data_IF_351816365569
#
_entry.id   IF_351816365569
#
_cell.length_a   1.000
_cell.length_b   1.000
_cell.length_c   1.000
_cell.angle_alpha   90.00
_cell.angle_beta   90.00
_cell.angle_gamma   90.00
#
_symmetry.space_group_name_H-M   'P 1'
#
loop_
_entity.id
_entity.type
_entity.pdbx_description
1 polymer ?
#
# COMPACT_ATOMS: atom_id res chain seq x y z
N UNK A 1 -4.11 -34.50 -11.14
CA UNK A 1 -3.34 -33.32 -11.41
C UNK A 1 -3.89 -31.99 -10.82
N UNK A 2 -4.40 -31.76 -9.29
CA UNK A 2 -5.13 -31.23 -8.45
C UNK A 2 -4.21 -30.55 -6.93
N UNK A 3 -2.86 -30.36 -7.65
CA UNK A 3 -1.94 -30.28 -6.33
C UNK A 3 -1.83 -28.62 -6.05
N UNK A 4 -3.02 -27.84 -6.52
CA UNK A 4 -2.52 -26.50 -6.44
C UNK A 4 -4.25 -26.03 -5.95
N UNK A 5 -5.15 -26.65 -6.31
CA UNK A 5 -6.32 -26.27 -4.91
C UNK A 5 -6.09 -27.13 -3.43
N UNK A 6 -5.32 -28.12 -3.42
CA UNK A 6 -5.07 -28.84 -2.27
C UNK A 6 -4.59 -27.55 -1.08
N UNK A 7 -5.17 -26.95 0.17
CA UNK A 7 -4.94 -26.15 0.66
C UNK A 7 -3.73 -26.36 1.94
N UNK A 8 -2.86 -26.41 1.15
CA UNK A 8 -1.23 -26.63 2.08
C UNK A 8 -0.86 -25.25 1.51
N UNK A 9 -0.91 -25.43 3.09
CA UNK A 9 -0.21 -23.77 3.38
C UNK A 9 1.32 -23.77 3.09
N UNK A 10 1.23 -22.75 2.54
CA UNK A 10 2.53 -22.20 1.94
C UNK A 10 3.88 -21.29 3.01
N UNK A 11 4.41 -21.56 3.32
CA UNK A 11 5.38 -20.77 4.34
C UNK A 11 6.34 -20.20 3.25
N UNK A 12 7.19 -18.81 4.35
CA UNK A 12 8.09 -18.31 3.27
C UNK A 12 8.58 -17.43 5.20
N UNK A 13 9.85 -17.68 5.02
CA UNK A 13 11.18 -16.97 5.92
C UNK A 13 11.46 -15.46 5.41
N UNK A 14 12.02 -14.73 6.07
CA UNK A 14 12.27 -13.29 5.26
C UNK A 14 12.89 -12.53 6.54
N UNK A 15 13.68 -11.68 6.51
CA UNK A 15 14.13 -10.67 6.91
C UNK A 15 13.60 -9.33 6.69
N UNK A 16 13.14 -8.44 7.58
CA UNK A 16 13.05 -6.90 6.54
C UNK A 16 14.28 -6.50 6.27
N UNK A 17 13.75 -5.29 5.33
CA UNK A 17 14.97 -4.80 4.49
C UNK A 17 15.11 -3.74 5.24
N UNK A 18 17.03 -3.44 5.34
CA UNK A 18 17.52 -2.22 6.38
C UNK A 18 16.44 -1.21 5.91
N UNK A 19 16.36 -0.98 4.66
CA UNK A 19 15.44 0.49 4.43
C UNK A 19 14.20 0.43 5.06
N UNK A 20 13.51 -0.47 5.96
CA UNK A 20 12.38 -0.39 6.73
C UNK A 20 12.51 0.12 8.14
N UNK A 21 13.97 0.10 8.39
CA UNK A 21 13.97 0.65 9.67
C UNK A 21 13.71 2.25 9.44
N UNK A 22 12.47 2.85 9.81
CA UNK A 22 12.29 3.74 9.45
C UNK A 22 12.69 5.12 10.70
N UNK A 23 12.69 4.33 11.82
CA UNK A 23 12.53 5.30 12.97
C UNK A 23 13.53 4.09 14.21
N UNK A 24 14.85 4.47 14.12
CA UNK A 24 16.12 3.56 15.15
C UNK A 24 15.63 1.67 14.85
N UNK A 25 15.33 1.02 15.77
CA UNK A 25 14.96 -0.75 14.87
C UNK A 25 13.72 -0.80 14.47
N UNK A 26 12.63 0.21 14.41
CA UNK A 26 10.94 -0.15 14.15
C UNK A 26 10.77 -0.01 13.02
N UNK A 27 10.40 -1.46 12.20
CA UNK A 27 10.05 -1.82 10.54
C UNK A 27 8.62 -0.71 10.38
N UNK A 28 9.02 -0.10 9.55
CA UNK A 28 7.51 0.74 8.67
C UNK A 28 6.76 -0.27 8.09
N UNK A 29 5.33 -0.47 8.24
CA UNK A 29 4.35 -1.20 8.01
C UNK A 29 4.37 -1.80 6.41
N UNK A 30 5.16 -0.62 5.36
CA UNK A 30 4.61 -0.92 4.19
C UNK A 30 6.06 -2.33 4.08
N UNK A 31 7.12 -2.62 4.76
CA UNK A 31 7.90 -3.87 4.78
C UNK A 31 7.19 -4.67 5.30
N UNK A 32 5.74 -5.02 6.32
CA UNK A 32 5.43 -6.05 6.50
C UNK A 32 4.22 -6.40 4.92
N UNK A 33 4.13 -5.26 4.27
CA UNK A 33 3.48 -5.76 2.79
C UNK A 33 4.30 -6.45 2.15
N UNK A 34 5.79 -6.05 2.00
CA UNK A 34 6.56 -6.73 0.99
C UNK A 34 7.25 -8.23 1.32
N UNK A 35 6.98 -8.11 3.00
CA UNK A 35 6.94 -9.93 3.17
C UNK A 35 5.73 -10.60 2.87
N UNK A 36 4.63 -10.05 2.61
CA UNK A 36 3.54 -10.83 1.87
C UNK A 36 3.74 -10.68 0.69
N UNK A 37 4.08 -9.27 0.03
CA UNK A 37 4.76 -9.90 -1.24
C UNK A 37 5.62 -10.93 -1.69
N UNK A 38 6.24 -10.89 -0.66
CA UNK A 38 7.91 -11.78 -1.16
C UNK A 38 7.03 -13.47 -1.21
N UNK A 39 6.03 -13.40 0.24
CA UNK A 39 5.54 -14.80 0.30
C UNK A 39 4.54 -15.33 -0.85
N UNK A 40 3.44 -14.41 -1.48
CA UNK A 40 2.85 -14.90 -2.42
C UNK A 40 3.92 -14.60 -4.03
N UNK A 41 5.25 -14.28 -3.78
CA UNK A 41 5.95 -14.37 -5.13
C UNK A 41 6.73 -15.97 -5.08
N UNK A 42 7.06 -16.57 -3.81
CA UNK A 42 7.54 -17.60 -2.98
C UNK A 42 6.74 -18.78 -3.61
N UNK A 43 5.30 -18.69 -3.05
CA UNK A 43 4.47 -19.24 -3.48
C UNK A 43 4.70 -19.88 -4.72
N UNK A 44 4.51 -18.82 -5.64
CA UNK A 44 4.55 -19.43 -7.30
C UNK A 44 5.79 -19.66 -7.49
N UNK A 45 6.82 -19.01 -7.09
CA UNK A 45 8.32 -19.58 -7.48
C UNK A 45 8.51 -20.91 -7.19
N UNK A 46 8.19 -21.62 -5.94
CA UNK A 46 7.85 -23.18 -5.37
C UNK A 46 7.00 -24.21 -6.70
N UNK A 47 6.19 -23.46 -7.36
CA UNK A 47 5.67 -23.76 -8.37
C UNK A 47 5.50 -24.01 -9.91
N UNK A 48 7.26 -23.79 -10.02
CA UNK A 48 7.94 -23.39 -11.35
C UNK A 48 7.67 -22.35 -11.88
N UNK A 49 6.49 -21.20 -11.24
CA UNK A 49 6.02 -19.90 -11.94
C UNK A 49 6.93 -18.86 -10.74
N UNK A 50 8.17 -18.80 -11.37
CA UNK A 50 9.01 -17.43 -10.20
C UNK A 50 9.07 -16.32 -11.13
N UNK A 51 9.52 -15.33 -10.80
CA UNK A 51 8.81 -14.11 -11.35
C UNK A 51 9.74 -13.36 -12.70
N UNK A 52 10.87 -14.00 -12.70
CA UNK A 52 11.74 -14.23 -13.82
C UNK A 52 11.20 -15.37 -15.25
N UNK A 53 10.42 -15.89 -15.02
CA UNK A 53 10.07 -17.31 -15.93
C UNK A 53 8.88 -16.57 -16.27
N UNK A 54 7.48 -15.70 -15.20
CA UNK A 54 6.58 -15.69 -15.68
C UNK A 54 6.35 -14.37 -16.47
N UNK A 55 8.06 -13.59 -16.57
CA UNK A 55 8.42 -12.09 -17.16
C UNK A 55 8.89 -12.69 -18.80
N UNK A 56 9.65 -13.26 -18.72
CA UNK A 56 10.63 -13.68 -19.89
C UNK A 56 9.86 -15.75 -20.80
N UNK A 57 8.87 -15.91 -20.12
CA UNK A 57 8.70 -17.45 -20.74
C UNK A 57 7.10 -17.30 -20.96
N UNK A 58 6.52 -16.37 -20.13
CA UNK A 58 5.03 -16.26 -20.12
C UNK A 58 4.35 -14.84 -20.11
N UNK A 59 5.10 -14.27 -20.85
CA UNK A 59 4.90 -12.74 -20.85
C UNK A 59 3.69 -12.15 -19.76
N UNK A 60 3.70 -12.50 -18.61
CA UNK A 60 2.89 -11.86 -17.60
C UNK A 60 4.10 -11.61 -16.74
N UNK A 61 3.38 -10.65 -15.54
CA UNK A 61 3.62 -10.28 -14.36
C UNK A 61 2.61 -10.73 -13.03
N UNK A 62 3.36 -10.74 -11.97
CA UNK A 62 2.64 -11.26 -10.58
C UNK A 62 2.22 -9.82 -9.78
N UNK A 63 1.21 -9.35 -9.39
CA UNK A 63 0.97 -8.48 -8.81
C UNK A 63 -0.14 -8.39 -7.84
N UNK A 64 0.07 -7.85 -6.63
CA UNK A 64 -1.07 -7.67 -5.33
C UNK A 64 -2.24 -7.21 -6.14
N UNK A 65 -3.27 -7.13 -5.32
CA UNK A 65 -4.37 -6.08 -6.53
C UNK A 65 -5.49 -6.03 -5.18
N UNK A 66 -5.35 -6.49 -3.97
CA UNK A 66 -5.78 -6.44 -2.79
C UNK A 66 -5.36 -6.64 -1.53
N UNK A 67 -5.19 -6.27 -0.55
CA UNK A 67 -4.87 -6.23 0.76
C UNK A 67 -5.94 -5.45 1.63
N UNK A 68 -5.76 -6.37 3.00
CA UNK A 68 -6.86 -6.45 4.16
C UNK A 68 -6.01 -6.50 5.19
N UNK A 69 -5.24 -6.02 6.15
CA UNK A 69 -4.57 -6.38 7.33
C UNK A 69 -4.39 -6.05 8.32
N UNK A 70 -3.99 -6.61 9.74
CA UNK A 70 -4.35 -5.87 10.98
C UNK A 70 -2.53 -6.20 11.32
N UNK A 71 -1.89 -4.94 11.86
CA UNK A 71 -0.66 -5.16 12.33
C UNK A 71 -0.31 -5.04 14.19
N UNK A 72 -1.64 -5.90 14.84
CA UNK A 72 -1.21 -5.78 16.00
C UNK A 72 0.05 -5.82 16.91
N UNK A 73 1.36 -5.75 16.12
CA UNK A 73 2.42 -6.03 16.71
C UNK A 73 3.55 -5.31 16.13
N UNK A 74 4.74 -4.56 16.61
CA UNK A 74 5.61 -3.97 15.76
C UNK A 74 6.60 -5.31 15.42
N UNK A 75 7.23 -5.19 14.45
CA UNK A 75 8.61 -5.44 13.85
C UNK A 75 9.59 -5.22 14.14
N UNK A 76 10.57 -5.70 14.68
CA UNK A 76 11.98 -4.77 14.55
C UNK A 76 13.19 -5.13 13.58
N UNK A 77 14.15 -4.51 13.10
CA UNK A 77 14.96 -5.00 11.99
C UNK A 77 15.56 -6.19 11.63
N UNK A 78 16.13 -6.75 13.79
CA UNK A 78 16.54 -8.37 13.57
C UNK A 78 15.59 -9.27 13.62
N UNK A 79 14.48 -9.22 13.71
CA UNK A 79 13.45 -10.04 13.78
C UNK A 79 13.50 -10.85 12.27
N UNK A 80 13.17 -12.10 12.81
CA UNK A 80 12.90 -12.80 11.44
C UNK A 80 11.57 -13.33 11.59
N UNK A 81 10.99 -13.13 10.24
CA UNK A 81 9.68 -13.34 9.66
C UNK A 81 8.95 -14.26 9.58
N UNK A 82 7.99 -14.58 9.53
CA UNK A 82 7.58 -16.34 9.12
C UNK A 82 6.79 -15.43 8.61
N UNK A 83 5.81 -15.98 7.26
CA UNK A 83 4.85 -15.54 6.32
C UNK A 83 4.20 -16.84 6.25
N UNK A 84 2.73 -17.34 6.55
CA UNK A 84 1.90 -18.33 6.08
C UNK A 84 0.93 -17.77 5.47
N UNK A 85 1.27 -18.00 3.96
CA UNK A 85 -0.27 -18.47 3.22
C UNK A 85 -1.18 -19.13 3.20
N UNK A 86 -2.00 -19.09 3.47
CA UNK A 86 -3.50 -20.19 3.50
C UNK A 86 -4.60 -19.81 1.96
N UNK A 87 -4.03 -20.71 1.20
CA UNK A 87 -4.92 -20.39 0.18
C UNK A 87 -6.64 -20.64 0.22
N UNK A 88 -7.46 -19.71 -0.50
CA UNK A 88 -8.91 -20.05 -0.75
C UNK A 88 -9.22 -20.38 -1.88
N UNK A 89 -10.47 -20.90 -1.79
CA UNK A 89 -11.17 -21.10 -2.96
C UNK A 89 -10.82 -20.28 -3.74
N UNK A 90 -10.26 -20.19 -5.06
CA UNK A 90 -9.99 -19.78 -6.46
C UNK A 90 -11.68 -19.28 -6.88
N UNK A 91 -12.08 -17.69 -6.99
CA UNK A 91 -12.98 -17.24 -7.87
C UNK A 91 -12.49 -16.85 -9.19
N UNK A 92 -11.85 -15.74 -9.05
CA UNK A 92 -11.14 -14.93 -10.12
C UNK A 92 -9.66 -14.16 -9.85
N UNK A 93 -8.92 -14.54 -8.52
CA UNK A 93 -7.82 -14.15 -8.52
C UNK A 93 -7.18 -15.31 -7.47
N UNK A 94 -5.98 -15.12 -7.02
CA UNK A 94 -5.23 -16.04 -6.25
C UNK A 94 -5.36 -15.49 -4.93
N UNK A 95 -6.58 -15.63 -3.95
CA UNK A 95 -7.06 -15.20 -2.83
C UNK A 95 -6.24 -16.41 -1.41
N UNK A 96 -5.99 -15.47 -0.82
CA UNK A 96 -5.11 -16.42 0.40
C UNK A 96 -5.51 -15.62 1.97
N UNK A 97 -5.80 -16.30 2.74
CA UNK A 97 -5.45 -15.45 4.46
C UNK A 97 -3.75 -15.62 4.26
N UNK A 98 -3.35 -14.26 5.60
CA UNK A 98 -2.18 -14.56 5.66
C UNK A 98 -1.94 -14.12 7.03
N UNK A 99 -1.14 -14.72 7.82
CA UNK A 99 -0.82 -14.48 9.01
C UNK A 99 0.94 -14.11 9.06
N UNK A 100 1.40 -13.70 9.53
CA UNK A 100 2.82 -13.07 9.49
C UNK A 100 3.10 -13.26 11.35
N UNK A 101 4.24 -13.81 11.58
CA UNK A 101 4.90 -13.92 12.99
C UNK A 101 6.94 -13.61 12.99
N UNK A 102 7.15 -12.55 13.67
CA UNK A 102 7.62 -11.94 14.17
C UNK A 102 8.53 -12.94 15.03
N UNK A 103 10.03 -13.35 15.15
CA UNK A 103 10.64 -14.31 16.21
C UNK A 103 11.83 -13.70 16.89
N UNK A 104 11.71 -13.54 18.12
CA UNK A 104 12.86 -12.44 18.71
C UNK A 104 13.27 -13.13 19.90
N UNK A 105 14.63 -13.40 20.16
CA UNK A 105 14.92 -14.15 21.63
C UNK A 105 14.16 -15.13 21.86
N UNK A 106 13.79 -16.20 20.81
CA UNK A 106 12.77 -17.44 20.80
C UNK A 106 11.90 -17.63 21.20
N UNK A 107 11.03 -15.73 21.39
CA UNK A 107 9.32 -15.98 21.50
C UNK A 107 9.30 -15.49 20.02
N UNK A 108 7.84 -16.13 19.78
CA UNK A 108 7.36 -15.67 18.34
C UNK A 108 5.94 -15.25 18.70
N UNK A 109 5.76 -14.17 18.16
CA UNK A 109 4.88 -12.92 17.97
C UNK A 109 4.01 -12.36 16.73
N UNK A 110 2.66 -12.78 16.54
CA UNK A 110 1.69 -12.62 15.71
C UNK A 110 2.21 -10.86 15.56
N UNK A 111 2.58 -10.64 14.08
CA UNK A 111 2.65 -9.50 13.99
C UNK A 111 1.78 -8.77 12.59
N UNK A 112 1.13 -9.68 11.86
CA UNK A 112 0.54 -9.60 10.76
C UNK A 112 -1.17 -10.32 10.84
N UNK A 113 -1.88 -10.25 10.69
CA UNK A 113 -3.50 -11.28 10.12
C UNK A 113 -3.58 -10.32 9.33
N UNK A 114 -4.41 -11.32 8.18
CA UNK A 114 -4.90 -10.25 6.95
C UNK A 114 -5.50 -11.41 5.99
N UNK A 115 -6.40 -11.00 4.57
CA UNK A 115 -6.66 -11.76 3.31
C UNK A 115 -6.02 -10.85 2.78
N UNK A 116 -5.79 -11.32 1.01
CA UNK A 116 -4.70 -10.74 0.07
C UNK A 116 -5.45 -11.74 -1.21
N UNK A 117 -5.75 -10.68 -2.27
CA UNK A 117 -5.38 -11.18 -3.29
C UNK A 117 -4.46 -10.82 -4.70
N UNK A 118 -4.31 -12.07 -5.32
CA UNK A 118 -3.36 -11.46 -6.32
C UNK A 118 -3.32 -11.88 -7.72
N UNK A 119 -3.02 -11.40 -8.75
CA UNK A 119 -3.17 -11.37 -10.32
C UNK A 119 -2.15 -11.64 -11.42
N UNK A 120 -2.35 -12.60 -11.71
CA UNK A 120 -1.16 -12.87 -13.27
C UNK A 120 -1.90 -11.51 -14.49
N UNK A 121 -0.80 -10.19 -14.57
CA UNK A 121 -0.96 -9.25 -15.30
C UNK A 121 -0.07 -9.79 -17.13
N UNK A 122 -0.67 -9.54 -17.97
CA UNK A 122 -0.32 -9.60 -18.97
C UNK A 122 0.93 -8.58 -19.71
N UNK A 123 1.95 -8.44 -19.82
CA UNK A 123 2.74 -7.30 -20.45
C UNK A 123 2.33 -6.74 -21.39
N UNK A 124 2.44 -5.64 -22.13
CA UNK A 124 1.80 -4.79 -22.99
C UNK A 124 2.50 -5.06 -24.43
N UNK A 125 3.67 -5.93 -24.50
CA UNK A 125 4.75 -6.07 -25.02
C UNK A 125 5.32 -7.63 -24.72
N UNK A 126 4.69 -8.73 -24.66
CA UNK A 126 5.31 -10.21 -23.87
C UNK A 126 6.53 -10.59 -25.02
N UNK A 127 7.72 -11.13 -24.22
CA UNK A 127 8.45 -11.68 -25.31
C UNK A 127 8.46 -12.78 -25.84
N UNK A 128 7.80 -13.44 -25.04
CA UNK A 128 7.23 -15.34 -25.22
C UNK A 128 6.03 -16.02 -25.62
N UNK A 129 5.84 -16.77 -25.82
CA UNK A 129 4.40 -17.58 -26.30
C UNK A 129 4.06 -18.53 -25.85
N UNK A 130 5.00 -19.37 -24.47
CA UNK A 130 4.24 -20.24 -23.91
C UNK A 130 2.95 -20.13 -22.75
N UNK A 131 2.44 -20.88 -23.57
CA UNK A 131 1.25 -20.76 -22.50
C UNK A 131 1.05 -20.86 -21.37
N UNK A 132 0.70 -20.14 -20.45
CA UNK A 132 0.10 -20.45 -19.05
C UNK A 132 -0.54 -21.80 -18.42
N UNK A 133 0.42 -22.19 -17.75
CA UNK A 133 -0.06 -23.29 -17.29
C UNK A 133 -1.91 -23.12 -17.14
N UNK A 134 -2.58 -24.10 -17.24
CA UNK A 134 -4.33 -24.04 -17.08
C UNK A 134 -4.69 -23.71 -15.82
N UNK A 135 -3.83 -24.32 -14.81
CA UNK A 135 -4.18 -23.70 -13.49
C UNK A 135 -4.37 -22.33 -13.20
N UNK A 136 -3.16 -21.49 -13.69
CA UNK A 136 -3.67 -19.85 -13.95
C UNK A 136 -4.53 -19.37 -14.19
N UNK A 137 -5.34 -19.81 -15.63
CA UNK A 137 -6.46 -19.32 -16.16
C UNK A 137 -7.69 -18.46 -15.09
N UNK A 138 -7.70 -18.83 -13.79
CA UNK A 138 -8.64 -18.02 -13.09
C UNK A 138 -7.99 -16.73 -12.71
N UNK A 139 -6.74 -16.56 -12.83
CA UNK A 139 -5.85 -15.45 -12.09
C UNK A 139 -5.42 -14.51 -13.20
N UNK A 140 -5.25 -14.83 -13.99
CA UNK A 140 -4.94 -14.42 -15.72
C UNK A 140 -6.44 -12.98 -16.45
N UNK A 141 -5.57 -11.90 -15.73
CA UNK A 141 -6.72 -10.91 -16.52
C UNK A 141 -6.10 -9.98 -16.98
N UNK A 142 -6.82 -9.66 -18.46
CA UNK A 142 -6.71 -8.27 -18.73
C UNK A 142 -6.53 -7.03 -18.45
N UNK A 143 -5.90 -6.42 -18.60
CA UNK A 143 -5.51 -5.44 -17.44
C UNK A 143 -6.68 -3.87 -18.55
N UNK A 144 -7.86 -3.74 -17.55
CA UNK A 144 -8.97 -3.19 -18.41
C UNK A 144 -8.66 -1.30 -18.34
N UNK A 145 -7.69 -0.90 -18.17
CA UNK A 145 -7.26 0.55 -17.52
C UNK A 145 -6.56 1.15 -18.75
N UNK A 146 -6.03 0.35 -19.72
CA UNK A 146 -5.90 0.85 -21.22
C UNK A 146 -6.81 1.75 -21.95
N UNK A 147 -7.39 1.13 -21.71
CA UNK A 147 -9.23 1.91 -22.50
C UNK A 147 -9.54 2.49 -21.70
N UNK A 148 -10.34 3.48 -21.93
CA UNK A 148 -11.10 4.50 -21.20
C UNK A 148 -12.30 3.92 -20.37
N UNK A 149 -12.54 2.86 -20.55
CA UNK A 149 -13.58 1.86 -20.16
C UNK A 149 -12.94 2.06 -18.13
N UNK A 150 -13.65 2.85 -17.40
CA UNK A 150 -13.47 3.15 -15.78
C UNK A 150 -14.56 3.80 -15.85
N UNK A 151 -16.06 3.54 -15.43
CA UNK A 151 -16.62 4.43 -15.11
C UNK A 151 -16.29 4.76 -13.76
N UNK A 152 -16.69 6.58 -13.63
CA UNK A 152 -16.14 6.48 -12.19
C UNK A 152 -17.07 6.43 -11.73
N UNK A 153 -17.38 5.76 -10.68
CA UNK A 153 -17.57 6.07 -9.35
C UNK A 153 -17.46 7.12 -8.41
N UNK A 154 -18.79 7.92 -8.75
CA UNK A 154 -18.89 9.06 -7.85
C UNK A 154 -18.33 9.38 -6.22
N UNK A 155 -17.43 9.90 -5.89
CA UNK A 155 -16.62 9.64 -5.16
C UNK A 155 -16.22 11.06 -4.35
N UNK A 156 -16.65 11.88 -3.28
CA UNK A 156 -15.84 13.09 -2.43
C UNK A 156 -14.77 13.73 -2.88
N UNK A 157 -13.63 12.67 -3.29
CA UNK A 157 -12.93 12.46 -3.38
C UNK A 157 -12.52 12.80 -5.14
N UNK A 158 -13.13 12.38 -5.70
CA UNK A 158 -13.33 12.57 -7.01
C UNK A 158 -13.79 14.07 -7.39
N UNK A 159 -14.62 14.90 -6.72
CA UNK A 159 -15.31 16.01 -6.75
C UNK A 159 -14.46 17.32 -6.45
N UNK A 160 -13.22 16.32 -5.18
CA UNK A 160 -12.86 17.24 -4.59
C UNK A 160 -11.31 17.64 -5.65
N UNK A 161 -11.29 16.50 -6.50
CA UNK A 161 -9.95 16.39 -7.48
C UNK A 161 -10.20 17.71 -8.45
N UNK A 162 -11.84 17.35 -9.38
CA UNK A 162 -12.21 17.99 -10.45
C UNK A 162 -12.32 19.61 -9.98
N UNK A 163 -12.25 20.23 -8.86
CA UNK A 163 -12.16 21.23 -8.44
C UNK A 163 -10.66 21.94 -8.62
N UNK A 164 -9.51 21.21 -7.55
CA UNK A 164 -8.30 21.18 -8.23
C UNK A 164 -7.86 21.24 -9.76
N UNK A 165 -8.33 20.52 -10.04
CA UNK A 165 -7.85 20.38 -12.18
C UNK A 165 -8.58 21.10 -12.73
N UNK A 166 -9.85 21.84 -12.53
CA UNK A 166 -10.61 23.03 -13.32
C UNK A 166 -9.41 23.46 -14.23
N UNK A 167 -9.95 24.58 -15.30
CA UNK A 167 -9.03 24.32 -16.56
C UNK A 167 -8.21 25.69 -16.59
N UNK A 168 -7.42 26.08 -15.61
CA UNK A 168 -6.86 27.37 -15.03
C UNK A 168 -5.37 26.96 -15.32
N UNK A 169 -4.72 25.76 -15.12
CA UNK A 169 -3.45 25.50 -14.85
C UNK A 169 -3.32 24.42 -15.92
N UNK A 170 -2.88 24.88 -17.20
CA UNK A 170 -2.46 24.49 -18.42
C UNK A 170 -1.38 23.95 -18.17
N UNK A 171 -0.33 23.22 -18.85
CA UNK A 171 0.80 22.47 -18.76
C UNK A 171 1.47 21.76 -17.79
N UNK A 172 1.59 20.81 -17.72
CA UNK A 172 3.38 20.77 -17.54
C UNK A 172 3.92 20.88 -15.89
N UNK A 173 3.78 19.75 -15.32
CA UNK A 173 4.34 19.89 -13.70
C UNK A 173 5.65 20.17 -14.22
N UNK A 174 6.34 20.74 -14.19
CA UNK A 174 7.80 20.88 -14.26
C UNK A 174 8.47 20.75 -12.77
N UNK A 175 7.33 20.31 -11.82
CA UNK A 175 7.64 19.98 -10.00
C UNK A 175 7.59 18.58 -10.20
N UNK A 176 8.96 17.46 -10.19
CA UNK A 176 8.09 15.86 -9.75
C UNK A 176 6.73 15.78 -8.74
N UNK A 177 6.34 16.72 -7.79
CA UNK A 177 5.19 16.31 -7.18
C UNK A 177 4.45 18.28 -6.82
N UNK A 178 3.60 18.05 -6.68
CA UNK A 178 2.28 19.47 -6.07
C UNK A 178 1.82 18.42 -5.33
N UNK A 179 1.58 19.80 -4.15
CA UNK A 179 0.77 18.84 -2.84
C UNK A 179 -0.14 20.26 -2.54
N UNK A 180 -1.80 20.18 -3.13
CA UNK A 180 -2.30 20.96 -2.66
C UNK A 180 -3.28 21.09 -1.44
N UNK A 181 -3.25 21.55 0.13
CA UNK A 181 -4.18 21.70 1.11
C UNK A 181 -5.50 21.38 0.74
N UNK A 182 -6.67 20.83 1.38
CA UNK A 182 -8.20 20.22 0.91
C UNK A 182 -8.09 20.57 2.70
N UNK A 183 -9.86 20.97 2.92
CA UNK A 183 -10.25 21.46 4.05
C UNK A 183 -9.57 19.85 5.10
N UNK A 184 -10.49 18.72 4.75
CA UNK A 184 -10.29 17.44 5.79
C UNK A 184 -9.06 17.17 4.98
N UNK A 185 -8.12 17.47 4.25
CA UNK A 185 -6.81 16.50 4.19
C UNK A 185 -6.00 17.36 2.80
N UNK A 186 -5.53 16.27 2.19
CA UNK A 186 -4.65 17.26 0.87
C UNK A 186 -5.03 16.00 -0.74
N UNK A 187 -4.37 16.80 -1.54
CA UNK A 187 -4.23 16.07 -2.84
C UNK A 187 -2.97 16.42 -2.69
N UNK A 188 -1.93 15.00 -3.53
CA UNK A 188 -0.45 14.81 -3.71
C UNK A 188 -0.90 14.93 -5.65
N UNK A 189 -0.32 15.82 -6.40
CA UNK A 189 -0.44 15.47 -8.06
C UNK A 189 1.51 14.75 -8.41
N UNK A 190 1.85 13.74 -8.25
CA UNK A 190 3.17 12.99 -8.81
C UNK A 190 3.62 12.14 -10.08
N UNK A 191 4.71 12.36 -10.36
CA UNK A 191 4.78 11.78 -11.75
C UNK A 191 5.02 10.31 -11.25
N UNK A 192 4.86 9.28 -11.88
CA UNK A 192 4.43 8.25 -11.10
C UNK A 192 6.01 7.22 -11.69
N UNK A 193 7.03 7.08 -11.25
CA UNK A 193 8.80 7.31 -11.49
C UNK A 193 8.71 5.27 -11.58
N UNK A 194 10.01 5.47 -12.99
CA UNK A 194 10.13 3.53 -13.08
C UNK A 194 10.29 2.97 -11.93
N UNK A 195 10.84 3.16 -10.69
CA UNK A 195 11.30 2.35 -9.66
C UNK A 195 9.87 1.61 -9.40
N UNK A 196 9.03 2.80 -9.41
CA UNK A 196 7.80 1.74 -8.87
C UNK A 196 7.04 0.37 -9.63
N UNK A 197 7.37 0.48 -11.11
CA UNK A 197 6.72 -0.41 -11.58
C UNK A 197 7.59 -1.83 -11.95
N UNK A 198 8.53 -1.95 -11.37
CA UNK A 198 9.02 -3.04 -11.42
C UNK A 198 8.99 -4.56 -12.34
N UNK A 199 9.75 -3.83 -13.29
CA UNK A 199 9.57 -5.48 -14.40
C UNK A 199 8.09 -5.44 -14.97
N UNK A 200 7.88 -4.16 -15.65
CA UNK A 200 6.36 -3.58 -16.35
C UNK A 200 6.55 -2.07 -16.25
N UNK A 201 5.66 -1.78 -17.50
CA UNK A 201 5.20 -0.29 -17.05
C UNK A 201 4.04 0.22 -16.33
N UNK A 202 3.62 -0.93 -15.38
CA UNK A 202 2.65 -0.82 -14.63
C UNK A 202 2.91 -0.15 -13.25
N UNK A 203 2.43 0.77 -12.64
CA UNK A 203 2.86 0.96 -10.88
C UNK A 203 2.05 -0.19 -10.38
N UNK A 204 3.27 -0.77 -9.40
CA UNK A 204 3.00 -1.99 -8.99
C UNK A 204 2.47 -1.80 -7.45
N UNK A 205 1.88 -2.87 -6.56
CA UNK A 205 1.02 -3.05 -5.49
C UNK A 205 2.07 -1.88 -4.45
N UNK A 206 3.49 -2.25 -4.45
CA UNK A 206 4.33 -2.17 -3.39
C UNK A 206 4.50 -0.30 -3.66
N UNK A 207 4.32 0.24 -5.26
CA UNK A 207 4.44 1.39 -5.41
C UNK A 207 3.29 2.46 -4.16
N UNK A 208 1.95 1.87 -4.78
CA UNK A 208 1.11 2.53 -3.82
C UNK A 208 1.01 2.55 -2.10
N UNK A 209 1.44 1.67 -1.89
CA UNK A 209 1.92 1.35 -0.10
C UNK A 209 2.86 2.32 -0.09
N UNK A 210 4.09 2.60 -0.95
CA UNK A 210 5.18 3.80 -0.43
C UNK A 210 3.90 5.42 -0.97
N UNK A 211 3.22 5.61 -1.62
CA UNK A 211 2.17 6.66 -1.72
C UNK A 211 1.51 6.64 -0.88
N UNK A 212 0.91 5.56 -0.15
CA UNK A 212 0.08 5.98 1.68
C UNK A 212 1.15 6.29 2.58
N UNK A 213 2.62 5.32 2.84
CA UNK A 213 2.83 6.17 3.85
C UNK A 213 3.66 7.54 3.54
N UNK A 214 3.99 8.05 2.42
CA UNK A 214 4.34 9.88 1.77
C UNK A 214 2.80 10.36 1.98
N UNK A 215 1.76 9.80 1.77
CA UNK A 215 0.33 10.79 1.54
C UNK A 215 0.50 11.18 3.26
N UNK A 216 0.44 10.13 4.02
CA UNK A 216 0.19 10.28 5.68
C UNK A 216 1.36 11.08 6.23
N UNK A 217 2.86 11.31 5.62
CA UNK A 217 3.96 11.90 6.38
C UNK A 217 3.54 13.42 6.14
N UNK A 218 3.18 13.89 4.87
CA UNK A 218 2.47 14.63 4.18
C UNK A 218 1.58 15.47 5.07
N UNK A 219 0.65 14.72 5.45
CA UNK A 219 -0.47 15.26 5.88
C UNK A 219 -0.22 15.64 7.27
N UNK A 220 0.61 14.79 8.19
CA UNK A 220 1.11 14.87 9.41
C UNK A 220 1.90 16.32 9.11
N UNK A 221 2.80 16.44 8.42
CA UNK A 221 3.58 17.71 8.55
C UNK A 221 2.57 18.93 8.18
N UNK A 222 1.44 19.14 7.10
CA UNK A 222 0.58 19.91 6.85
C UNK A 222 -0.38 20.43 8.59
N UNK A 223 -0.67 19.74 9.11
CA UNK A 223 -0.70 19.45 10.42
C UNK A 223 0.00 20.02 11.71
N UNK A 224 0.81 20.71 11.06
CA UNK A 224 1.95 20.76 12.12
C UNK A 224 2.16 19.47 13.56
N UNK A 225 1.74 18.13 13.05
CA UNK A 225 2.54 17.29 13.98
C UNK A 225 3.09 16.23 13.27
N UNK A 226 4.37 17.00 12.36
CA UNK A 226 5.44 16.05 11.48
C UNK A 226 6.22 15.05 12.52
N UNK A 227 6.57 13.77 12.06
CA UNK A 227 6.87 13.06 13.10
C UNK A 227 7.88 13.05 13.34
N UNK A 228 9.58 13.84 12.65
CA UNK A 228 10.23 14.25 13.29
C UNK A 228 9.97 15.41 14.64
N UNK A 229 8.79 16.75 14.38
CA UNK A 229 8.51 17.03 15.53
C UNK A 229 8.17 16.01 16.85
N UNK A 230 6.98 15.82 16.44
CA UNK A 230 6.50 15.01 17.77
C UNK A 230 7.86 13.76 18.34
N UNK A 231 8.26 13.25 17.45
CA UNK A 231 9.72 12.29 17.82
C UNK A 231 10.32 13.29 18.81
N UNK A 232 11.05 14.16 18.13
CA UNK A 232 11.60 15.17 19.27
C UNK A 232 11.00 15.58 20.49
N UNK A 233 10.21 15.99 20.41
CA UNK A 233 9.13 17.03 21.74
C UNK A 233 8.73 16.12 22.64
N UNK A 234 8.11 14.39 21.97
CA UNK A 234 6.99 13.57 22.86
C UNK A 234 7.62 11.84 22.81
N UNK A 235 9.05 11.89 21.49
CA UNK A 235 9.14 10.57 21.99
C UNK A 235 8.49 9.60 21.62
N UNK A 236 7.56 9.99 20.77
CA UNK A 236 6.08 9.31 20.04
C UNK A 236 6.36 9.22 18.43
N UNK A 237 5.94 8.00 17.97
CA UNK A 237 6.32 7.52 16.44
C UNK A 237 4.94 6.91 16.00
N UNK A 238 4.74 6.93 14.56
CA UNK A 238 3.58 6.56 14.42
C UNK A 238 3.56 5.28 13.87
N UNK A 239 2.35 4.44 14.38
CA UNK A 239 2.12 3.13 14.33
C UNK A 239 0.92 2.64 13.29
N UNK A 240 1.34 1.97 12.35
CA UNK A 240 -0.22 1.72 11.47
C UNK A 240 -0.69 0.44 12.40
N UNK A 241 -2.33 0.49 12.47
CA UNK A 241 -2.94 -0.76 13.57
C UNK A 241 -3.64 -1.77 12.79
N UNK A 242 -3.56 -1.01 11.19
CA UNK A 242 -4.65 -1.57 9.97
C UNK A 242 -4.55 -0.96 8.93
N UNK A 243 -4.59 -1.50 7.62
CA UNK A 243 -4.50 -1.21 6.33
C UNK A 243 -5.10 -2.00 5.04
N UNK A 244 -5.99 -0.85 4.97
CA UNK A 244 -6.49 -1.75 3.32
C UNK A 244 -5.89 -0.58 2.17
N UNK A 245 -5.63 -1.79 1.08
CA UNK A 245 -6.18 -1.50 -0.35
C UNK A 245 -6.31 -2.17 -1.14
N UNK A 246 -6.77 -1.90 -2.36
CA UNK A 246 -7.17 -1.93 -3.62
C UNK A 246 -7.20 -1.84 -4.67
N UNK A 247 -6.62 -2.18 -5.89
CA UNK A 247 -6.55 -1.34 -7.32
C UNK A 247 -7.58 -1.63 -8.23
N UNK A 248 -7.75 -1.30 -8.80
CA UNK A 248 -9.42 -0.81 -9.80
C UNK A 248 -8.77 -1.36 -11.24
N UNK A 249 -7.72 -0.27 -10.87
CA UNK A 249 -7.20 0.07 -12.76
C UNK A 249 -5.69 0.55 -12.81
N UNK A 250 -5.18 0.20 -13.68
CA UNK A 250 -3.21 0.39 -13.77
C UNK A 250 -3.25 1.75 -14.09
N UNK A 251 -2.45 2.05 -13.22
CA UNK A 251 -1.58 3.44 -13.47
C UNK A 251 0.28 2.98 -13.97
N UNK A 252 0.27 4.24 -15.03
CA UNK A 252 1.81 3.38 -16.04
C UNK A 252 2.79 4.52 -15.71
N UNK A 253 3.57 3.89 -15.29
CA UNK A 253 4.86 4.90 -15.97
C UNK A 253 4.98 6.55 -16.59
N UNK A 254 5.57 7.35 -15.60
CA UNK A 254 5.73 8.84 -16.22
C UNK A 254 3.99 9.04 -16.24
N UNK A 255 3.22 8.49 -16.07
CA UNK A 255 1.32 9.19 -15.48
C UNK A 255 1.70 10.32 -14.44
N UNK A 256 0.89 11.18 -14.33
CA UNK A 256 0.80 11.90 -13.33
C UNK A 256 -0.01 10.92 -12.82
N UNK A 257 -0.08 10.65 -11.21
CA UNK A 257 -1.08 9.93 -10.50
C UNK A 257 -1.45 11.16 -9.18
N UNK A 258 -2.99 11.33 -8.74
CA UNK A 258 -3.47 12.12 -8.17
C UNK A 258 -4.06 11.27 -6.88
N UNK A 259 -3.14 11.39 -5.88
CA UNK A 259 -3.95 10.94 -4.49
C UNK A 259 -4.30 11.54 -3.86
N UNK A 260 -5.77 11.39 -3.75
CA UNK A 260 -6.81 12.68 -2.84
C UNK A 260 -6.74 11.79 -1.20
N UNK A 261 -5.97 12.01 -0.41
CA UNK A 261 -5.89 11.82 0.90
C UNK A 261 -6.93 12.98 2.10
N UNK A 262 -7.69 11.80 2.72
CA UNK A 262 -8.58 12.68 3.62
C UNK A 262 -8.78 11.46 4.92
N UNK A 263 -8.83 12.63 5.98
CA UNK A 263 -9.13 12.48 7.27
C UNK A 263 -10.38 11.59 7.84
N UNK A 264 -10.45 10.21 7.48
CA UNK A 264 -11.77 9.76 8.03
C UNK A 264 -12.44 10.15 9.03
N UNK A 265 -11.62 9.64 10.02
CA UNK A 265 -12.52 9.50 11.91
C UNK A 265 -10.99 9.60 12.25
N UNK A 266 -10.98 10.28 13.62
CA UNK A 266 -10.67 9.64 15.25
C UNK A 266 -10.86 9.05 16.05
N UNK A 267 -10.70 7.66 16.48
CA UNK A 267 -11.19 6.62 17.66
C UNK A 267 -10.75 7.02 18.71
N UNK A 268 -11.40 7.30 19.50
CA UNK A 268 -11.25 7.46 21.05
C UNK A 268 -9.87 8.39 21.51
N UNK A 269 -9.75 9.19 20.47
CA UNK A 269 -8.04 9.93 20.71
C UNK A 269 -6.91 8.86 20.85
N UNK A 270 -7.19 7.99 20.28
CA UNK A 270 -5.77 6.85 20.55
C UNK A 270 -5.66 6.18 18.82
N UNK A 271 -6.40 6.18 17.94
CA UNK A 271 -6.57 6.14 16.17
C UNK A 271 -6.84 6.94 15.56
N UNK A 272 -6.14 7.34 14.05
CA UNK A 272 -6.59 8.32 13.28
C UNK A 272 -6.91 7.49 12.53
N UNK A 273 -8.06 7.32 11.46
CA UNK A 273 -8.06 6.57 9.79
C UNK A 273 -7.80 7.28 8.77
N UNK A 274 -7.04 7.29 8.21
CA UNK A 274 -6.67 8.12 6.64
C UNK A 274 -7.83 7.47 5.43
N UNK A 275 -8.39 7.97 4.22
CA UNK A 275 -8.63 7.54 3.41
C UNK A 275 -7.71 8.25 2.24
N UNK A 276 -7.39 7.32 1.57
CA UNK A 276 -7.01 7.51 0.54
C UNK A 276 -7.56 7.21 -1.44
N UNK A 277 -7.31 8.04 -2.59
CA UNK A 277 -8.03 7.49 -3.47
C UNK A 277 -7.18 8.08 -4.68
N UNK A 278 -6.79 7.27 -5.43
CA UNK A 278 -5.80 7.77 -6.29
C UNK A 278 -6.70 7.28 -7.91
N UNK A 279 -5.94 8.24 -9.04
CA UNK A 279 -6.58 8.84 -9.86
C UNK A 279 -5.57 9.08 -11.03
N UNK A 280 -5.27 8.50 -11.95
CA UNK A 280 -5.09 9.09 -13.36
C UNK A 280 -5.95 10.03 -13.95
N UNK A 281 -5.13 11.02 -15.01
CA UNK A 281 -5.73 11.56 -16.40
C UNK A 281 -5.78 11.15 -17.25
N UNK A 282 -6.80 10.79 -18.31
CA UNK A 282 -6.16 10.17 -19.68
C UNK A 282 -7.35 11.25 -20.51
N UNK A 283 -6.82 11.72 -20.80
CA UNK A 283 -7.46 12.77 -21.71
C UNK A 283 -8.29 13.52 -20.52
N UNK A 284 -9.57 14.01 -21.20
CA UNK A 284 -10.49 14.48 -20.08
C UNK A 284 -11.43 13.46 -18.82
N UNK A 285 -10.95 12.07 -18.74
CA UNK A 285 -11.31 11.18 -18.01
C UNK A 285 -9.75 11.00 -16.99
N UNK A 286 -10.73 11.29 -15.63
CA UNK A 286 -10.04 10.39 -14.70
C UNK A 286 -10.05 8.99 -14.13
N UNK A 287 -9.51 8.33 -14.22
CA UNK A 287 -9.10 6.92 -14.32
C UNK A 287 -9.03 6.89 -12.72
N UNK A 288 -10.10 6.52 -11.85
CA UNK A 288 -9.60 5.75 -10.71
C UNK A 288 -9.01 4.94 -10.14
N UNK A 289 -7.60 4.54 -9.87
CA UNK A 289 -6.53 3.65 -9.98
C UNK A 289 -6.51 2.97 -8.80
N UNK A 290 -7.16 3.35 -7.84
CA UNK A 290 -6.47 2.61 -6.29
C UNK A 290 -7.35 3.02 -5.13
N UNK A 291 -8.08 2.40 -4.38
CA UNK A 291 -8.39 2.73 -2.78
C UNK A 291 -7.51 2.53 -2.01
N UNK A 292 -7.72 3.42 -0.94
CA UNK A 292 -6.69 2.54 0.55
C UNK A 292 -7.11 3.11 1.64
N UNK A 293 -7.08 2.87 2.72
CA UNK A 293 -7.12 3.10 4.40
C UNK A 293 -6.19 3.16 4.72
N UNK A 294 -5.93 3.63 5.96
CA UNK A 294 -4.57 3.24 6.73
C UNK A 294 -5.33 3.45 8.09
N UNK A 295 -5.02 3.09 9.41
CA UNK A 295 -5.30 3.37 10.78
C UNK A 295 -4.21 3.26 11.82
N UNK A 296 -4.04 5.13 12.20
CA UNK A 296 -2.45 4.59 12.95
C UNK A 296 -2.53 5.08 14.62
N UNK A 297 -1.73 5.02 15.32
CA UNK A 297 -1.90 5.59 16.78
C UNK A 297 -0.75 5.87 16.37
N UNK A 298 0.08 6.38 17.82
CA UNK A 298 1.45 7.12 18.17
C UNK A 298 2.05 5.87 19.16
N UNK A 299 3.07 5.05 19.26
CA UNK A 299 3.59 4.32 20.18
C UNK A 299 5.04 4.98 21.03
N UNK A 300 5.14 5.17 22.34
CA UNK A 300 6.31 5.65 22.89
C UNK A 300 7.69 5.15 22.75
N UNK A 301 8.22 5.34 22.54
CA UNK A 301 9.97 5.45 21.99
C UNK A 301 10.63 5.08 22.91
N UNK A 302 10.42 5.55 23.85
CA UNK A 302 11.28 5.67 25.50
C UNK A 302 11.22 5.21 26.74
N UNK A 303 12.07 4.85 27.65
CA UNK A 303 11.58 4.91 28.74
C UNK A 303 10.40 3.37 29.22
N UNK A 304 10.20 3.33 30.54
CA UNK A 304 9.77 2.10 30.88
C UNK A 304 8.60 1.98 29.99
N UNK A 305 7.42 2.89 29.44
CA UNK A 305 6.41 2.40 28.58
C UNK A 305 7.04 2.32 26.80
N UNK A 306 8.03 2.18 26.58
CA UNK A 306 8.41 1.73 25.31
C UNK A 306 7.28 0.77 25.13
N UNK A 307 7.12 1.20 23.55
CA UNK A 307 5.96 0.24 22.43
C UNK A 307 4.35 0.50 23.21
N UNK A 308 3.80 0.89 24.05
CA UNK A 308 2.69 0.91 24.52
C UNK A 308 2.26 2.36 23.54
N UNK A 309 1.01 1.68 23.15
CA UNK A 309 0.13 3.71 22.44
C UNK A 309 -0.19 4.29 23.31
N UNK A 310 -0.09 5.46 22.46
CA UNK A 310 -0.64 6.84 23.00
C UNK A 310 -1.85 7.33 22.71
N UNK A 311 -2.27 7.66 24.38
CA UNK A 311 -3.81 8.44 23.67
C UNK A 311 -3.36 9.99 23.73
N UNK A 312 -3.90 10.85 22.74
CA UNK A 312 -3.84 11.88 21.78
C UNK A 312 -4.23 13.24 22.61
N UNK A 313 -3.18 14.09 23.37
CA UNK A 313 -3.63 15.64 23.68
C UNK A 313 -4.12 16.21 23.19
N UNK A 314 -5.18 17.09 23.78
CA UNK A 314 -6.18 18.09 23.15
C UNK A 314 -5.65 18.73 21.70
N UNK A 315 -4.06 18.78 21.57
CA UNK A 315 -3.48 19.99 20.65
C UNK A 315 -3.28 19.07 19.41
N UNK A 316 -2.88 17.45 19.60
CA UNK A 316 -3.01 16.60 18.19
C UNK A 316 -3.94 16.50 17.99
N UNK A 317 -5.41 16.28 19.15
CA UNK A 317 -6.39 15.73 17.91
C UNK A 317 -7.20 17.22 17.41
N UNK A 318 -6.84 18.16 18.00
CA UNK A 318 -6.99 19.42 17.52
C UNK A 318 -6.29 19.80 15.82
N UNK A 319 -5.03 19.24 15.68
CA UNK A 319 -4.12 19.51 14.82
C UNK A 319 -4.53 18.33 13.42
N UNK A 320 -5.11 17.08 14.10
CA UNK A 320 -5.77 16.20 13.27
C UNK A 320 -6.77 16.50 12.62
N UNK A 321 -7.57 17.26 13.30
CA UNK A 321 -9.15 17.97 13.08
C UNK A 321 -8.89 19.19 12.12
N UNK A 322 -7.69 19.41 12.05
CA UNK A 322 -7.66 20.93 11.00
C UNK A 322 -7.59 22.25 11.83
N UNK A 323 -8.36 22.36 13.25
CA UNK A 323 -8.07 23.51 14.27
C UNK A 323 -6.96 24.40 14.26
N UNK A 324 -5.71 23.69 13.78
CA UNK A 324 -4.63 24.65 13.93
C UNK A 324 -4.25 25.54 12.53
N UNK A 325 -5.19 25.58 11.68
CA UNK A 325 -4.99 26.21 10.24
C UNK A 325 -6.10 27.63 10.84
N UNK A 326 -5.84 28.44 11.73
CA UNK A 326 -6.32 29.73 12.04
C UNK A 326 -5.55 30.91 13.01
N UNK A 327 -3.75 30.82 12.18
CA UNK A 327 -3.31 32.23 12.21
C UNK A 327 -2.53 32.32 11.13
#
# INVERSE_FOLDING_TARGET
MTALVEPTISRYSGRPGYEGANIGPWIGFKHFLYQVEEAVRDHFRKRGLGAGRLYSEHGVTLDLTEISARLPTPVLADDIVEVELRPMEPVDAFAASCRMTASREGTRRMVLTGSLKARLLPLSDPPAKVELPVWCAPFTHRDRGRHLSGAETPSTALTVLREILAPETGDDIGTNRVTTPVENGLVISQRVPYYFCHGSERLQFSGYVRMIEEAVDLFLAQRQISVGSVLKERHWIPVASKVRLTMHASAYMEETLHTVFTLDSIVKDVLHTGRLECFVCRGDVLVHTATATITHGYAVTQGPDMGTLVEFDAATTAALQGGGASR
#
